data_IF_810709828043
#
_entry.id   IF_810709828043
#
_cell.length_a   1.000
_cell.length_b   1.000
_cell.length_c   1.000
_cell.angle_alpha   90.00
_cell.angle_beta   90.00
_cell.angle_gamma   90.00
#
_symmetry.space_group_name_H-M   'P 1'
#
loop_
_entity.id
_entity.type
_entity.pdbx_description
1 polymer ?
#
# COMPACT_ATOMS: atom_id res chain seq x y z
N UNK A 1 17.71 -5.29 1.66
CA UNK A 1 15.99 -4.19 1.29
C UNK A 1 16.15 -4.19 -0.13
N UNK A 2 14.98 -4.93 -0.15
CA UNK A 2 14.83 -5.09 -1.77
C UNK A 2 13.87 -3.99 -2.63
N UNK A 3 14.53 -3.01 -2.94
CA UNK A 3 14.20 -1.43 -3.57
C UNK A 3 12.94 -1.43 -4.90
N UNK A 4 13.31 -2.59 -5.58
CA UNK A 4 12.39 -3.11 -7.03
C UNK A 4 11.26 -3.50 -6.12
N UNK A 5 10.89 -4.56 -5.45
CA UNK A 5 10.20 -5.18 -4.78
C UNK A 5 8.83 -4.13 -4.08
N UNK A 6 9.48 -2.67 -3.73
CA UNK A 6 8.55 -2.05 -3.39
C UNK A 6 7.95 -1.07 -4.75
N UNK A 7 8.23 -0.97 -5.79
CA UNK A 7 7.69 -0.40 -7.08
C UNK A 7 6.83 -1.94 -7.34
N UNK A 8 7.27 -2.80 -7.44
CA UNK A 8 6.41 -4.10 -8.46
C UNK A 8 5.19 -4.43 -7.27
N UNK A 9 5.19 -4.86 -5.96
CA UNK A 9 4.55 -5.41 -5.34
C UNK A 9 2.83 -5.40 -5.36
N UNK A 10 2.88 -3.96 -5.95
CA UNK A 10 1.31 -3.76 -6.11
C UNK A 10 0.85 -4.64 -7.50
N UNK A 11 1.44 -4.85 -8.59
CA UNK A 11 0.98 -6.06 -9.63
C UNK A 11 1.43 -6.92 -9.03
N UNK A 12 1.68 -7.33 -8.16
CA UNK A 12 1.60 -9.23 -8.02
C UNK A 12 0.41 -9.29 -7.07
N UNK A 13 -0.51 -8.30 -6.57
CA UNK A 13 -1.63 -9.00 -5.98
C UNK A 13 -2.91 -8.93 -6.96
N UNK A 14 -3.43 -9.88 -7.27
CA UNK A 14 -4.26 -10.41 -8.18
C UNK A 14 -5.45 -9.37 -8.49
N UNK A 15 -5.97 -8.16 -7.05
CA UNK A 15 -6.80 -7.72 -7.06
C UNK A 15 -6.22 -6.19 -6.69
N UNK A 16 -5.25 -5.94 -7.85
CA UNK A 16 -4.60 -4.52 -7.28
C UNK A 16 -5.13 -3.56 -7.81
N UNK A 17 -5.94 -3.75 -9.55
CA UNK A 17 -6.90 -2.57 -10.29
C UNK A 17 -8.11 -2.51 -8.72
N UNK A 18 -8.70 -3.37 -8.39
CA UNK A 18 -10.05 -3.24 -7.23
C UNK A 18 -9.21 -2.18 -6.27
N UNK A 19 -8.53 -2.57 -5.21
CA UNK A 19 -7.84 -1.89 -4.20
C UNK A 19 -7.30 -0.41 -4.51
N UNK A 20 -6.68 -0.29 -5.83
CA UNK A 20 -6.42 1.16 -6.41
C UNK A 20 -7.57 1.79 -6.36
N UNK A 21 -8.69 1.40 -7.14
CA UNK A 21 -9.82 2.33 -7.44
C UNK A 21 -10.21 2.09 -6.12
N UNK A 22 -10.24 1.58 -5.01
CA UNK A 22 -11.01 2.04 -4.22
C UNK A 22 -10.07 3.10 -3.42
N UNK A 23 -9.04 2.85 -3.65
CA UNK A 23 -7.90 4.24 -2.73
C UNK A 23 -7.94 5.29 -3.18
N UNK A 24 -7.82 5.24 -4.55
CA UNK A 24 -8.12 6.43 -5.84
C UNK A 24 -9.71 7.04 -5.38
N UNK A 25 -10.85 6.71 -5.10
CA UNK A 25 -11.47 7.57 -4.89
C UNK A 25 -11.97 7.81 -3.66
N UNK A 26 -11.34 6.73 -2.94
CA UNK A 26 -11.71 7.92 -1.28
C UNK A 26 -10.93 9.06 -1.47
N UNK A 27 -9.74 9.37 -1.67
CA UNK A 27 -8.25 10.20 -1.87
C UNK A 27 -9.53 11.44 -2.90
N UNK A 28 -10.17 11.06 -3.78
CA UNK A 28 -10.94 12.02 -4.32
C UNK A 28 -12.28 12.62 -4.23
N UNK A 29 -13.13 11.54 -3.63
CA UNK A 29 -14.12 11.95 -2.30
C UNK A 29 -13.80 12.74 -1.03
N UNK A 30 -12.22 12.47 -0.95
CA UNK A 30 -11.67 13.20 0.38
C UNK A 30 -11.66 14.87 -0.15
N UNK A 31 -10.89 15.04 -1.23
CA UNK A 31 -10.85 16.33 -2.18
C UNK A 31 -12.00 16.93 -2.25
N UNK A 32 -13.18 16.16 -2.88
CA UNK A 32 -14.39 16.93 -3.18
C UNK A 32 -15.19 17.57 -1.68
N UNK A 33 -14.87 16.65 -0.83
CA UNK A 33 -15.34 16.94 1.05
C UNK A 33 -14.55 17.66 1.75
N UNK A 34 -13.56 17.73 1.25
CA UNK A 34 -12.77 19.12 1.89
C UNK A 34 -13.03 20.45 1.99
N UNK A 35 -13.96 20.75 1.38
CA UNK A 35 -14.70 22.63 1.76
C UNK A 35 -15.66 22.24 2.82
N UNK A 36 -15.81 21.22 3.49
CA UNK A 36 -16.70 20.80 4.45
C UNK A 36 -15.96 20.28 6.05
N UNK A 37 -14.51 20.03 5.50
CA UNK A 37 -13.31 19.49 6.25
C UNK A 37 -13.72 18.13 6.55
N UNK A 38 -14.93 17.84 6.29
CA UNK A 38 -15.02 16.00 5.90
C UNK A 38 -14.78 15.19 5.26
N UNK A 39 -13.51 16.23 4.41
CA UNK A 39 -12.43 15.37 3.71
C UNK A 39 -11.21 14.89 4.32
N UNK A 40 -11.07 15.34 5.29
CA UNK A 40 -9.92 14.45 6.49
C UNK A 40 -10.21 13.32 6.79
N UNK A 41 -11.48 13.13 6.76
CA UNK A 41 -11.25 11.29 7.16
C UNK A 41 -11.09 10.78 5.87
N UNK A 42 -11.10 10.72 5.21
CA UNK A 42 -9.90 9.71 4.09
C UNK A 42 -9.19 9.57 3.74
N UNK A 43 -8.23 10.90 3.73
CA UNK A 43 -6.98 11.06 4.04
C UNK A 43 -6.27 9.93 5.38
N UNK A 44 -7.24 10.44 6.81
CA UNK A 44 -6.87 9.41 7.99
C UNK A 44 -6.82 7.75 7.77
N UNK A 45 -8.85 7.24 6.99
CA UNK A 45 -8.18 5.85 6.55
C UNK A 45 -7.04 5.82 5.51
N UNK A 46 -6.61 6.59 4.34
CA UNK A 46 -5.77 5.93 3.57
C UNK A 46 -4.61 5.71 4.59
N UNK A 47 -4.51 7.07 5.58
CA UNK A 47 -3.10 6.62 6.35
C UNK A 47 -2.99 5.78 7.62
N UNK A 48 -4.02 4.77 7.78
CA UNK A 48 -4.34 3.79 8.47
C UNK A 48 -4.24 2.54 7.85
N UNK A 49 -4.47 2.38 6.28
CA UNK A 49 -4.33 1.42 5.29
C UNK A 49 -2.94 1.30 4.80
N UNK A 50 -2.07 2.58 4.96
CA UNK A 50 -0.30 2.42 4.47
C UNK A 50 -0.04 1.96 5.79
N UNK A 51 -0.46 1.71 7.29
CA UNK A 51 0.26 1.79 8.18
C UNK A 51 0.26 0.14 8.54
N UNK A 52 -1.18 -0.20 8.48
CA UNK A 52 -1.34 -1.69 7.99
C UNK A 52 -0.20 -2.55 6.88
N UNK A 53 -0.41 -1.83 5.80
CA UNK A 53 0.43 -2.13 4.72
C UNK A 53 1.76 -2.51 5.34
N UNK A 54 2.54 -1.34 6.22
CA UNK A 54 3.92 -1.47 6.12
C UNK A 54 3.64 -3.00 7.55
N UNK A 55 3.02 -2.88 8.70
CA UNK A 55 2.62 -4.21 9.33
C UNK A 55 2.71 -5.75 8.70
N UNK A 56 1.69 -5.58 7.35
CA UNK A 56 2.02 -6.78 6.50
C UNK A 56 3.64 -6.85 5.69
N UNK A 57 4.32 -6.00 5.21
CA UNK A 57 5.54 -6.39 4.89
C UNK A 57 6.52 -6.38 5.88
N UNK A 58 6.54 -5.74 7.19
CA UNK A 58 7.14 -6.52 8.61
C UNK A 58 6.78 -7.68 8.64
N UNK A 59 6.23 -8.04 8.70
CA UNK A 59 5.26 -9.62 9.01
C UNK A 59 5.84 -10.55 8.42
N UNK A 60 5.69 -10.84 7.23
CA UNK A 60 6.08 -11.90 6.53
C UNK A 60 5.49 -12.00 5.24
N UNK A 61 3.65 -11.00 5.02
CA UNK A 61 2.89 -11.44 4.23
C UNK A 61 3.39 -11.08 3.01
N UNK A 62 2.72 -12.72 2.35
CA UNK A 62 3.30 -12.73 0.64
C UNK A 62 2.65 -11.58 -0.64
N UNK A 63 1.34 -11.49 -0.12
CA UNK A 63 0.70 -10.56 -0.58
C UNK A 63 0.24 -9.33 0.26
N UNK A 64 1.18 -7.82 0.55
CA UNK A 64 1.29 -7.32 1.40
C UNK A 64 0.15 -6.16 1.64
N UNK A 65 -0.69 -5.79 0.35
CA UNK A 65 -1.41 -4.51 -0.22
C UNK A 65 -2.76 -5.08 0.74
N UNK A 66 -2.98 -4.69 2.02
CA UNK A 66 -4.29 -5.00 2.66
C UNK A 66 -5.74 -4.73 2.07
N UNK A 67 -6.07 -5.81 1.97
CA UNK A 67 -7.92 -5.03 1.73
C UNK A 67 -8.73 -4.46 2.51
N UNK A 68 -9.78 -3.41 1.52
CA UNK A 68 -10.42 -2.56 2.18
C UNK A 68 -11.92 -3.05 3.31
N UNK A 69 -11.66 -3.96 3.94
CA UNK A 69 -12.45 -4.39 4.98
C UNK A 69 -12.64 -3.63 6.32
N UNK A 70 -11.54 -3.23 7.29
CA UNK A 70 -11.85 -2.44 8.23
C UNK A 70 -11.47 -1.08 8.23
N UNK A 71 -12.38 -0.46 7.53
CA UNK A 71 -12.31 1.13 7.93
C UNK A 71 -12.81 1.94 8.73
N UNK A 72 -13.36 1.53 10.31
CA UNK A 72 -12.91 2.10 11.32
C UNK A 72 -11.84 1.95 11.94
N UNK A 73 -11.16 0.87 11.86
CA UNK A 73 -9.93 0.35 12.58
C UNK A 73 -8.61 1.23 11.54
N UNK A 74 -9.14 1.20 10.22
CA UNK A 74 -7.90 2.18 9.41
C UNK A 74 -7.91 3.89 9.90
N UNK A 75 -9.29 4.43 10.04
CA UNK A 75 -9.56 5.86 10.30
C UNK A 75 -8.75 5.88 11.96
N UNK A 76 -9.41 5.04 12.99
CA UNK A 76 -8.53 5.21 13.93
C UNK A 76 -6.98 5.06 14.36
N UNK A 77 -6.46 4.20 12.96
CA UNK A 77 -4.75 4.13 12.98
C UNK A 77 -4.46 5.16 12.58
N UNK A 78 -4.77 5.55 11.83
CA UNK A 78 -4.61 6.80 10.95
C UNK A 78 -4.88 8.40 11.91
N UNK A 79 -5.55 8.32 12.22
CA UNK A 79 -6.08 9.51 13.36
C UNK A 79 -4.73 9.93 14.68
N UNK A 80 -4.40 8.22 14.79
CA UNK A 80 -3.54 8.24 16.33
C UNK A 80 -2.04 8.81 15.55
N UNK A 81 -1.95 8.12 14.15
CA UNK A 81 -0.89 8.62 13.10
C UNK A 81 -0.52 9.70 13.04
N UNK A 82 -1.67 10.65 12.42
CA UNK A 82 -1.75 12.11 12.00
C UNK A 82 -1.66 12.97 13.20
N UNK A 83 -1.81 12.87 14.50
CA UNK A 83 -1.42 13.09 15.97
C UNK A 83 0.03 12.88 15.94
N UNK A 84 0.32 11.81 16.25
CA UNK A 84 2.21 11.83 15.95
C UNK A 84 2.40 12.45 15.03
N UNK A 85 2.29 12.35 13.67
CA UNK A 85 2.93 13.58 12.70
C UNK A 85 2.45 14.90 12.88
N UNK A 86 1.56 15.61 12.98
CA UNK A 86 1.41 16.74 13.40
C UNK A 86 2.09 17.02 15.15
N UNK A 87 2.29 16.44 16.45
CA UNK A 87 3.54 17.03 17.32
C UNK A 87 4.71 16.76 16.58
N UNK A 88 5.04 16.16 15.65
CA UNK A 88 6.64 16.30 14.87
C UNK A 88 6.46 17.47 14.18
N UNK A 89 5.72 18.02 13.55
CA UNK A 89 5.19 18.97 12.44
C UNK A 89 5.31 20.30 13.20
N UNK A 90 5.37 20.29 14.17
CA UNK A 90 4.81 21.29 15.82
C UNK A 90 6.41 22.90 14.75
N UNK A 91 7.14 22.44 15.52
CA UNK A 91 8.26 23.23 15.14
C UNK A 91 8.41 23.99 13.22
N UNK A 92 7.60 23.26 12.63
CA UNK A 92 7.36 23.47 11.78
C UNK A 92 6.34 24.47 11.63
N UNK A 93 5.55 24.26 12.27
CA UNK A 93 4.37 25.40 12.50
C UNK A 93 4.80 26.45 12.86
N UNK A 94 5.83 26.28 13.87
CA UNK A 94 5.84 27.20 14.89
C UNK A 94 7.02 28.24 14.10
N UNK A 95 7.78 27.87 13.26
CA UNK A 95 8.38 28.39 12.36
C UNK A 95 7.75 29.26 11.12
N UNK A 96 6.34 28.73 10.54
CA UNK A 96 5.76 29.27 9.41
C UNK A 96 5.15 30.44 9.80
N UNK A 97 4.54 31.21 11.60
CA UNK A 97 4.50 32.26 11.55
C UNK A 97 5.67 33.43 11.67
N UNK A 98 6.81 33.18 12.40
CA UNK A 98 7.73 34.51 11.80
C UNK A 98 7.89 34.56 10.55
N UNK A 99 8.19 33.54 9.29
CA UNK A 99 8.28 33.27 8.21
C UNK A 99 7.07 33.89 7.41
N UNK A 100 5.88 34.33 7.91
CA UNK A 100 4.58 34.98 6.99
C UNK A 100 4.88 36.19 7.54
N UNK A 101 4.85 36.74 8.81
CA UNK A 101 5.38 38.02 9.09
C UNK A 101 6.86 38.38 8.11
N UNK A 102 8.02 37.85 7.71
CA UNK A 102 8.99 38.34 7.10
C UNK A 102 8.44 38.30 5.98
N UNK A 103 7.61 37.90 5.45
CA UNK A 103 7.34 38.00 4.38
C UNK A 103 6.11 39.03 4.20
N UNK A 104 4.98 39.03 4.72
CA UNK A 104 4.02 40.23 4.99
C UNK A 104 5.15 41.92 5.15
N UNK A 105 6.21 41.96 5.52
CA UNK A 105 7.34 43.28 6.04
C UNK A 105 7.96 43.46 4.80
N UNK A 106 8.82 42.22 4.02
CA UNK A 106 9.40 42.43 2.89
C UNK A 106 8.90 42.64 1.71
N UNK A 107 7.58 42.24 1.77
CA UNK A 107 6.52 43.28 0.37
C UNK A 107 5.45 44.06 0.74
N UNK A 108 5.41 44.76 1.79
CA UNK A 108 4.75 45.82 2.01
C UNK A 108 5.41 46.95 2.92
N UNK A 109 6.38 46.22 3.72
CA UNK A 109 7.33 47.68 3.87
C UNK A 109 7.69 48.17 3.73
N UNK A 110 8.45 49.68 4.74
CA UNK A 110 9.49 50.40 3.76
C UNK A 110 10.81 50.05 3.48
N UNK A 111 11.36 50.63 3.01
CA UNK A 111 12.91 49.92 3.33
C UNK A 111 13.69 49.12 4.44
N UNK A 112 13.69 49.85 5.37
CA UNK A 112 13.95 49.22 6.48
C UNK A 112 12.95 47.77 6.83
N UNK A 113 11.73 47.77 6.77
CA UNK A 113 10.77 46.91 6.78
C UNK A 113 11.27 45.92 5.98
N UNK A 114 11.08 46.17 4.70
CA UNK A 114 11.57 45.40 3.52
C UNK A 114 12.81 44.48 3.53
N UNK A 115 13.73 45.30 4.17
CA UNK A 115 14.80 44.78 4.48
C UNK A 115 15.34 43.56 6.09
N UNK A 116 14.50 43.88 7.18
CA UNK A 116 14.38 43.14 8.20
C UNK A 116 13.19 42.41 7.37
N UNK A 117 12.65 41.98 6.88
CA UNK A 117 11.64 41.23 6.57
C UNK A 117 12.30 39.86 5.49
N UNK A 118 12.97 40.55 4.54
CA UNK A 118 13.79 39.48 4.18
C UNK A 118 14.77 38.82 5.09
N UNK A 119 15.40 39.63 6.07
CA UNK A 119 16.15 38.50 6.82
C UNK A 119 15.27 38.09 7.69
N UNK A 120 14.18 37.83 8.03
CA UNK A 120 13.10 36.94 9.06
C UNK A 120 12.87 35.94 7.76
N UNK A 121 12.76 35.98 6.58
CA UNK A 121 12.17 35.08 5.84
C UNK A 121 13.48 34.10 5.63
N UNK A 122 14.36 34.42 5.37
CA UNK A 122 15.91 33.74 4.63
C UNK A 122 15.89 33.08 6.11
N UNK A 123 16.22 33.78 7.24
CA UNK A 123 16.38 33.09 8.73
C UNK A 123 15.28 31.36 8.76
N UNK A 124 14.16 32.37 8.91
CA UNK A 124 13.06 30.93 9.29
C UNK A 124 13.12 30.11 7.82
N UNK A 125 13.44 30.40 7.02
CA UNK A 125 13.35 29.60 6.01
C UNK A 125 14.39 28.45 6.15
N UNK A 126 15.46 28.92 6.37
CA UNK A 126 17.15 27.63 7.10
C UNK A 126 15.80 27.01 7.90
N UNK A 127 16.05 27.57 8.72
CA UNK A 127 15.43 26.87 10.01
C UNK A 127 14.34 25.74 9.90
N UNK A 128 13.42 26.24 8.80
CA UNK A 128 12.25 24.98 8.47
C UNK A 128 12.54 24.26 7.54
N UNK A 129 13.75 24.49 6.90
CA UNK A 129 14.78 23.49 5.87
C UNK A 129 15.10 22.46 6.60
N UNK A 130 16.23 22.93 7.64
CA UNK A 130 17.43 22.21 8.41
C UNK A 130 16.49 21.20 8.87
N UNK A 131 15.29 21.75 9.92
CA UNK A 131 13.89 20.88 10.72
C UNK A 131 13.52 19.51 9.78
N UNK A 132 13.09 20.73 8.42
CA UNK A 132 12.32 19.49 7.65
C UNK A 132 13.33 18.41 7.00
N UNK A 133 14.91 18.69 7.20
CA UNK A 133 15.70 17.65 6.80
C UNK A 133 15.72 16.53 7.97
N UNK A 134 15.76 16.98 9.00
CA UNK A 134 15.56 16.22 10.28
C UNK A 134 14.50 15.45 9.96
N UNK A 135 12.90 15.67 9.92
CA UNK A 135 11.82 14.86 10.11
C UNK A 135 11.70 13.84 8.98
N UNK A 136 12.62 14.19 7.87
CA UNK A 136 12.46 13.47 6.47
C UNK A 136 13.14 11.91 7.00
N UNK A 137 14.73 12.54 7.95
CA UNK A 137 15.36 10.86 8.62
C UNK A 137 14.48 10.93 9.38
N UNK A 138 13.80 11.10 10.55
CA UNK A 138 13.18 10.86 11.42
C UNK A 138 11.76 10.06 11.11
N UNK A 139 11.27 10.45 9.87
CA UNK A 139 9.71 10.13 9.34
C UNK A 139 10.26 8.07 9.50
N UNK A 140 10.58 7.93 8.80
CA UNK A 140 10.68 5.85 8.89
C UNK A 140 10.87 5.73 10.39
N UNK A 141 11.67 6.00 11.10
CA UNK A 141 11.66 5.87 12.56
C UNK A 141 10.59 5.78 13.36
N UNK A 142 9.84 6.89 13.85
CA UNK A 142 8.63 7.48 14.33
C UNK A 142 7.55 6.26 13.65
N UNK A 143 7.53 6.14 12.09
CA UNK A 143 6.51 5.32 11.87
C UNK A 143 6.86 3.95 11.70
N UNK A 144 7.59 3.41 11.88
CA UNK A 144 8.13 2.53 11.98
C UNK A 144 7.75 1.99 13.95
N UNK A 145 8.18 3.02 14.77
CA UNK A 145 7.88 2.89 16.10
C UNK A 145 6.38 3.04 16.59
N UNK A 146 5.63 3.41 15.55
CA UNK A 146 3.84 3.75 15.77
C UNK A 146 3.39 2.66 15.49
N UNK A 147 4.10 1.80 13.87
CA UNK A 147 3.39 0.97 13.82
C UNK A 147 3.49 -0.68 14.65
N UNK A 148 4.60 -0.76 15.28
CA UNK A 148 4.28 -1.30 16.33
C UNK A 148 2.91 -1.99 17.04
N UNK A 149 2.72 -0.78 17.77
CA UNK A 149 1.60 -0.85 18.69
C UNK A 149 0.32 0.00 18.34
N UNK A 150 0.46 0.87 17.81
CA UNK A 150 -0.30 2.10 17.44
C UNK A 150 -0.71 3.14 18.73
N UNK A 151 0.25 2.50 19.07
CA UNK A 151 0.24 3.99 20.19
C UNK A 151 1.07 5.26 20.42
N UNK A 152 0.18 6.32 20.17
CA UNK A 152 0.71 7.81 19.96
C UNK A 152 2.23 8.09 20.71
N UNK A 153 2.17 7.63 22.22
CA UNK A 153 3.28 7.61 23.00
C UNK A 153 4.81 6.60 21.92
N UNK A 154 4.51 5.59 21.62
CA UNK A 154 5.79 4.80 20.86
C UNK A 154 5.97 5.84 19.77
N UNK A 155 5.07 6.35 18.80
CA UNK A 155 5.54 7.31 17.93
C UNK A 155 6.33 8.80 18.64
N UNK A 156 6.26 9.06 19.64
CA UNK A 156 6.86 10.01 20.12
C UNK A 156 7.95 9.81 21.10
N UNK A 157 8.60 8.94 21.28
CA UNK A 157 9.89 8.08 21.86
C UNK A 157 11.29 9.28 20.92
N UNK A 158 10.91 10.44 21.01
CA UNK A 158 12.31 11.50 20.44
C UNK A 158 13.53 10.45 20.26
N UNK A 159 14.08 10.32 21.52
CA UNK A 159 15.33 9.62 22.02
C UNK A 159 15.75 8.46 21.53
N UNK A 160 14.77 7.54 21.51
CA UNK A 160 15.08 5.91 20.78
C UNK A 160 14.87 5.89 19.28
N UNK A 161 13.43 7.16 18.92
CA UNK A 161 13.95 6.96 17.46
C UNK A 161 15.17 7.46 16.83
N UNK A 162 15.58 9.14 17.39
CA UNK A 162 17.28 9.21 17.42
C UNK A 162 17.97 8.31 17.16
N UNK A 163 18.21 7.74 18.29
CA UNK A 163 18.96 6.34 18.49
C UNK A 163 19.02 5.34 17.49
N UNK A 164 17.74 5.08 17.01
CA UNK A 164 17.80 3.94 16.20
C UNK A 164 18.21 5.13 14.61
N UNK A 165 17.71 6.06 14.42
CA UNK A 165 18.02 6.65 13.12
C UNK A 165 19.42 6.30 13.20
N UNK A 166 19.81 7.18 13.89
CA UNK A 166 21.50 7.29 14.00
C UNK A 166 22.36 5.91 14.01
N UNK A 167 21.69 4.32 14.24
CA UNK A 167 22.75 3.65 14.17
C UNK A 167 22.27 2.94 12.66
N UNK A 168 21.23 3.43 12.01
CA UNK A 168 20.41 2.91 10.86
C UNK A 168 20.33 4.13 9.98
N UNK A 169 21.90 4.89 9.74
CA UNK A 169 21.29 5.87 9.07
C UNK A 169 22.03 5.64 7.30
N UNK A 170 22.52 4.89 7.18
CA UNK A 170 23.11 4.29 5.66
C UNK A 170 21.37 3.90 4.98
N UNK A 171 21.21 2.81 5.69
CA UNK A 171 19.96 2.17 5.26
C UNK A 171 18.35 3.56 5.48
N UNK A 172 18.28 4.24 6.00
CA UNK A 172 17.61 5.40 6.73
C UNK A 172 17.57 6.32 5.58
N UNK A 173 19.25 6.89 5.02
CA UNK A 173 19.31 8.08 3.76
C UNK A 173 18.89 7.05 2.54
N UNK A 174 19.35 5.31 2.60
CA UNK A 174 18.84 5.07 0.93
C UNK A 174 17.52 5.56 0.74
N UNK A 175 16.43 4.92 1.88
CA UNK A 175 14.98 5.01 1.79
C UNK A 175 14.31 6.24 1.78
N UNK A 176 14.97 7.23 2.46
CA UNK A 176 14.16 8.30 2.15
C UNK A 176 14.45 8.98 0.63
N UNK A 177 16.07 8.94 0.63
CA UNK A 177 15.99 9.50 -1.33
C UNK A 177 15.44 8.66 -1.98
N UNK A 178 15.25 7.43 -1.78
CA UNK A 178 14.50 6.84 -3.14
C UNK A 178 13.03 7.28 -2.57
N UNK A 179 12.61 7.35 -1.54
CA UNK A 179 10.85 7.94 -1.00
C UNK A 179 11.05 8.98 -1.98
N UNK A 180 11.97 10.16 -1.92
CA UNK A 180 11.85 11.77 -2.48
C UNK A 180 12.17 11.19 -4.02
N UNK A 181 12.74 10.44 -4.57
CA UNK A 181 13.09 10.11 -5.65
C UNK A 181 12.14 9.52 -6.54
N UNK A 182 11.11 8.95 -6.12
CA UNK A 182 9.99 8.04 -6.16
C UNK A 182 8.93 9.28 -6.53
N UNK A 183 8.69 10.28 -5.62
CA UNK A 183 8.32 11.43 -5.37
C UNK A 183 8.18 12.22 -6.53
N UNK A 184 9.27 12.74 -6.88
CA UNK A 184 9.47 13.45 -7.71
C UNK A 184 9.11 12.97 -9.46
N UNK A 185 9.35 11.68 -9.37
CA UNK A 185 9.09 11.19 -10.68
C UNK A 185 7.87 10.79 -11.32
N UNK A 186 7.34 10.10 -10.22
CA UNK A 186 5.94 9.55 -9.62
C UNK A 186 5.14 10.77 -10.23
N UNK A 187 5.09 12.53 -9.28
CA UNK A 187 4.19 13.12 -9.43
C UNK A 187 4.51 14.24 -10.90
N UNK A 188 5.72 13.97 -11.11
CA UNK A 188 6.26 14.91 -12.26
C UNK A 188 5.21 14.06 -13.75
N UNK A 189 5.52 12.45 -13.65
CA UNK A 189 4.80 11.73 -14.18
C UNK A 189 2.86 12.14 -14.62
N UNK A 190 2.75 11.71 -13.70
CA UNK A 190 1.12 11.87 -13.44
C UNK A 190 0.68 13.21 -14.27
N UNK A 191 1.59 14.69 -13.49
CA UNK A 191 1.71 15.88 -14.14
C UNK A 191 1.26 15.82 -15.22
N UNK A 192 2.62 15.31 -16.46
CA UNK A 192 2.60 15.17 -17.50
C UNK A 192 1.63 14.52 -18.32
N UNK A 193 1.08 13.55 -17.81
CA UNK A 193 0.02 12.62 -18.38
C UNK A 193 -1.32 13.51 -17.71
N UNK A 194 -1.50 14.07 -16.85
CA UNK A 194 -2.88 14.64 -16.62
C UNK A 194 -3.51 16.03 -16.98
N UNK A 195 -2.00 16.28 -17.61
CA UNK A 195 -1.89 17.61 -18.59
C UNK A 195 -2.48 17.30 -19.84
N UNK A 196 -1.54 16.38 -20.32
CA UNK A 196 -1.69 15.79 -21.94
C UNK A 196 -3.32 15.39 -22.16
N UNK A 197 -3.94 14.51 -20.79
CA UNK A 197 -5.30 14.84 -20.64
C UNK A 197 -6.41 15.88 -19.90
N UNK A 198 -6.07 16.99 -21.08
CA UNK A 198 -6.53 18.40 -21.06
C UNK A 198 -6.70 18.68 -19.83
N UNK A 199 -6.10 18.18 -18.98
CA UNK A 199 -6.11 18.58 -17.71
C UNK A 199 -6.87 17.96 -16.53
N UNK A 200 -8.15 17.11 -17.41
CA UNK A 200 -9.48 16.87 -16.85
C UNK A 200 -8.45 15.28 -15.97
N UNK A 201 -7.60 14.97 -16.58
CA UNK A 201 -6.89 14.00 -16.03
C UNK A 201 -6.22 14.37 -15.01
N UNK A 202 -5.35 15.28 -14.46
CA UNK A 202 -5.25 15.79 -13.45
C UNK A 202 -6.04 15.25 -11.97
N UNK A 203 -7.24 15.22 -12.14
CA UNK A 203 -8.14 14.67 -11.68
C UNK A 203 -8.20 13.29 -11.17
N UNK A 204 -7.72 11.97 -11.73
CA UNK A 204 -7.43 11.34 -11.68
C UNK A 204 -5.94 10.89 -10.75
N UNK A 205 -5.11 11.66 -12.07
CA UNK A 205 -3.70 11.20 -12.20
C UNK A 205 -2.83 11.25 -10.61
N UNK A 206 -3.43 12.76 -9.90
CA UNK A 206 -2.48 12.99 -8.65
C UNK A 206 -3.02 12.06 -7.41
N UNK A 207 -4.66 11.80 -7.49
CA UNK A 207 -4.59 10.96 -6.45
C UNK A 207 -4.18 9.63 -6.28
N UNK A 208 -4.14 9.33 -7.98
CA UNK A 208 -3.48 7.91 -8.09
C UNK A 208 -1.70 7.92 -7.86
N UNK A 209 -1.18 9.52 -7.93
CA UNK A 209 0.08 9.28 -7.70
C UNK A 209 0.52 9.45 -6.21
N UNK A 210 -0.60 9.79 -5.75
CA UNK A 210 -0.45 10.29 -4.06
C UNK A 210 -0.72 8.96 -3.31
N UNK A 211 -1.52 7.86 -4.25
CA UNK A 211 -2.04 6.46 -3.60
C UNK A 211 -0.90 5.92 -3.60
N UNK A 212 -0.11 5.75 -5.26
CA UNK A 212 1.35 4.56 -5.28
C UNK A 212 1.94 5.22 -4.41
N UNK A 213 2.41 6.38 -4.69
CA UNK A 213 3.61 6.82 -3.66
C UNK A 213 3.49 6.36 -2.45
N UNK A 214 2.44 6.73 -1.50
CA UNK A 214 2.30 6.32 -0.23
C UNK A 214 2.68 4.62 -0.14
N UNK A 215 1.66 4.25 -0.58
CA UNK A 215 2.31 2.51 -1.00
C UNK A 215 3.43 2.27 -0.76
N UNK A 216 4.23 2.84 -2.05
CA UNK A 216 6.08 2.59 -2.08
C UNK A 216 6.67 2.98 -0.68
N UNK A 217 5.99 4.48 -0.34
CA UNK A 217 7.14 4.61 1.00
C UNK A 217 6.50 3.82 2.42
N UNK A 218 5.73 3.24 2.61
CA UNK A 218 5.24 2.46 4.15
C UNK A 218 6.01 0.88 3.59
N UNK A 219 5.68 0.13 2.56
CA UNK A 219 6.50 -0.64 1.83
C UNK A 219 7.98 -1.17 1.81
N UNK A 220 8.75 0.13 1.89
CA UNK A 220 9.91 0.30 2.70
C UNK A 220 10.03 0.38 3.88
N UNK A 221 9.23 1.22 4.24
CA UNK A 221 9.35 1.08 5.87
C UNK A 221 8.90 0.19 6.21
N UNK A 222 8.48 -1.10 5.88
CA UNK A 222 7.88 -2.18 6.63
C UNK A 222 9.33 -2.92 6.13
N UNK A 223 9.89 -3.09 4.97
CA UNK A 223 11.14 -4.03 4.83
C UNK A 223 12.41 -3.34 5.91
N UNK A 224 12.53 -1.78 6.28
CA UNK A 224 12.99 -1.29 7.02
C UNK A 224 13.10 -1.44 8.56
N UNK A 225 11.90 -2.16 8.79
CA UNK A 225 10.94 -2.36 10.15
C UNK A 225 11.40 -4.06 10.21
N UNK A 226 11.52 -4.55 9.15
CA UNK A 226 11.97 -6.04 9.47
C UNK A 226 13.28 -6.26 9.50
N UNK A 227 14.36 -5.48 8.83
CA UNK A 227 15.69 -5.68 8.42
C UNK A 227 16.49 -4.90 9.60
N UNK A 228 15.95 -3.98 9.97
CA UNK A 228 16.56 -3.69 11.41
C UNK A 228 15.30 -2.75 12.39
N UNK A 229 14.56 -4.11 13.23
CA UNK A 229 13.89 -3.88 14.63
C UNK A 229 14.33 -2.99 15.64
N UNK A 230 13.44 -2.02 15.72
CA UNK A 230 13.77 -0.76 16.88
C UNK A 230 13.87 -1.48 18.32
N UNK A 231 13.06 -2.65 17.94
CA UNK A 231 13.31 -3.39 19.62
C UNK A 231 13.32 -5.03 19.12
N UNK A 232 14.53 -5.27 19.73
CA UNK A 232 14.08 -6.52 19.84
C UNK A 232 12.85 -7.41 19.79
N UNK A 233 12.86 -8.46 18.20
CA UNK A 233 11.37 -9.09 18.02
C UNK A 233 11.06 -10.05 19.54
N UNK A 234 10.26 -9.49 20.49
CA UNK A 234 10.51 -10.82 21.37
C UNK A 234 9.87 -12.06 20.44
N UNK A 235 10.73 -12.93 20.29
CA UNK A 235 10.25 -14.17 20.07
C UNK A 235 9.57 -14.77 21.07
N UNK A 236 8.31 -15.06 20.77
CA UNK A 236 7.16 -15.71 21.25
C UNK A 236 7.58 -17.50 20.98
N UNK A 237 8.50 -17.61 22.24
CA UNK A 237 8.56 -19.05 21.66
C UNK A 237 7.93 -19.76 21.42
N UNK A 238 7.98 -20.50 19.72
CA UNK A 238 7.19 -21.98 19.86
C UNK A 238 6.55 -22.41 21.14
N UNK A 239 5.01 -22.59 21.18
CA UNK A 239 4.38 -23.42 21.85
C UNK A 239 5.00 -24.86 22.14
N UNK A 240 5.88 -25.26 23.43
CA UNK A 240 6.63 -25.98 23.44
C UNK A 240 5.95 -27.51 22.73
N UNK A 241 6.53 -28.47 21.86
CA UNK A 241 5.39 -29.38 21.34
C UNK A 241 5.07 -30.07 22.51
N UNK A 242 3.62 -30.29 21.89
CA UNK A 242 2.66 -30.27 23.13
C UNK A 242 3.27 -31.80 23.44
N UNK A 243 3.53 -32.48 24.69
CA UNK A 243 4.08 -33.46 24.96
C UNK A 243 3.67 -34.87 24.57
N UNK A 244 4.09 -35.26 23.68
CA UNK A 244 3.26 -36.66 22.83
C UNK A 244 2.72 -37.36 24.54
N UNK A 245 2.07 -37.29 24.30
CA UNK A 245 1.18 -38.45 25.04
C UNK A 245 1.16 -39.48 25.04
N UNK A 246 1.75 -40.21 25.96
CA UNK A 246 2.14 -41.58 25.58
C UNK A 246 0.92 -42.53 24.98
N UNK A 247 1.53 -43.45 23.90
CA UNK A 247 0.95 -44.04 23.28
C UNK A 247 -0.22 -44.77 24.25
N UNK A 248 -1.71 -44.71 24.73
CA UNK A 248 -1.99 -45.64 25.01
C UNK A 248 -2.11 -46.80 24.96
N UNK A 249 -1.58 -47.98 25.78
CA UNK A 249 -1.44 -49.32 24.67
C UNK A 249 -2.47 -49.87 24.48
N UNK A 250 -2.25 -50.28 23.16
CA UNK A 250 -3.33 -50.97 22.22
C UNK A 250 -4.07 -52.24 23.13
N UNK A 251 -5.55 -52.20 23.31
CA UNK A 251 -6.17 -52.88 24.28
C UNK A 251 -5.63 -54.64 23.49
N UNK A 252 -4.48 -55.12 24.33
CA UNK A 252 -4.61 -56.60 24.29
C UNK A 252 -5.85 -57.24 24.01
N UNK A 253 -6.30 -57.40 22.97
CA UNK A 253 -7.65 -58.81 22.98
C UNK A 253 -7.22 -60.35 23.71
N UNK A 254 -8.06 -60.56 24.82
CA UNK A 254 -8.12 -61.64 25.15
C UNK A 254 -8.26 -62.60 24.50
N UNK A 255 -7.51 -63.63 24.20
CA UNK A 255 -7.30 -64.92 23.68
C UNK A 255 -8.23 -65.51 24.58
N UNK A 256 -8.86 -66.62 22.99
CA UNK A 256 -9.67 -67.06 23.33
C UNK A 256 -9.77 -68.44 24.47
N UNK A 257 -10.37 -68.32 25.80
CA UNK A 257 -10.34 -69.71 26.18
C UNK A 257 -10.79 -71.04 25.45
N UNK A 258 -10.31 -71.92 25.74
CA UNK A 258 -10.82 -73.12 25.17
C UNK A 258 -12.23 -74.03 25.64
N UNK A 259 -13.17 -73.30 25.80
CA UNK A 259 -14.50 -73.66 26.18
C UNK A 259 -15.57 -73.79 24.76
N UNK A 260 -15.25 -73.22 23.84
CA UNK A 260 -16.56 -72.64 22.85
C UNK A 260 -16.11 -74.29 21.62
N UNK A 261 -15.69 -75.29 21.84
CA UNK A 261 -15.75 -76.20 21.00
C UNK A 261 -16.53 -77.40 21.45
N UNK A 262 -17.66 -77.12 21.14
CA UNK A 262 -18.49 -78.11 21.19
C UNK A 262 -19.79 -78.11 20.65
N UNK A 263 -20.51 -77.13 19.34
CA UNK A 263 -21.44 -77.25 18.61
C UNK A 263 -21.14 -76.60 17.40
N UNK A 264 -19.61 -77.03 16.65
CA UNK A 264 -19.71 -77.50 15.62
C UNK A 264 -20.06 -78.62 14.88
N UNK A 265 -21.31 -78.24 14.39
CA UNK A 265 -22.13 -79.47 13.62
C UNK A 265 -23.42 -79.26 13.34
N UNK A 266 -23.85 -78.35 12.25
CA UNK A 266 -25.37 -79.00 11.91
C UNK A 266 -25.57 -77.94 10.83
N UNK A 267 -25.87 -77.66 9.62
CA UNK A 267 -26.64 -77.53 8.90
C UNK A 267 -25.77 -76.80 7.40
N UNK A 268 -25.32 -77.25 6.50
CA UNK A 268 -25.34 -77.27 4.66
C UNK A 268 -25.75 -76.60 4.09
N UNK A 269 -24.56 -76.35 2.80
CA UNK A 269 -23.93 -75.00 2.26
C UNK A 269 -25.79 -75.04 0.80
N UNK A 270 -25.76 -73.84 0.54
CA UNK A 270 -26.60 -73.29 -0.57
C UNK A 270 -25.46 -72.56 -1.90
N UNK A 271 -25.43 -73.14 -2.65
CA UNK A 271 -24.41 -72.93 -3.67
C UNK A 271 -25.63 -71.79 -4.43
N UNK A 272 -25.13 -70.48 -5.05
CA UNK A 272 -25.56 -69.44 -5.81
C UNK A 272 -24.41 -68.98 -6.92
N UNK A 273 -24.29 -69.50 -8.28
CA UNK A 273 -23.09 -68.91 -8.81
C UNK A 273 -23.87 -67.59 -9.83
N UNK A 274 -22.27 -66.75 -10.58
CA UNK A 274 -22.54 -66.14 -11.19
C UNK A 274 -23.45 -64.80 -11.88
N UNK A 275 -22.35 -63.81 -12.00
CA UNK A 275 -22.18 -62.70 -13.16
C UNK A 275 -21.22 -61.99 -13.06
N UNK A 276 -20.50 -62.04 -13.66
CA UNK A 276 -19.76 -61.33 -15.55
C UNK A 276 -20.73 -60.12 -15.21
N UNK A 277 -20.43 -58.41 -15.94
CA UNK A 277 -19.20 -58.88 -16.58
C UNK A 277 -18.71 -57.49 -16.46
N UNK A 278 -17.81 -56.96 -17.27
CA UNK A 278 -16.95 -55.93 -17.28
C UNK A 278 -17.87 -55.04 -18.38
N UNK A 279 -17.51 -53.55 -18.22
CA UNK A 279 -17.22 -52.74 -19.69
C UNK A 279 -16.30 -51.38 -19.61
N UNK A 280 -15.82 -51.20 -20.50
CA UNK A 280 -15.15 -50.25 -21.19
C UNK A 280 -15.32 -48.87 -22.13
N UNK A 281 -15.70 -48.02 -21.55
CA UNK A 281 -16.11 -47.06 -22.76
C UNK A 281 -15.21 -45.72 -23.12
N UNK A 282 -14.07 -46.04 -23.96
CA UNK A 282 -13.44 -45.20 -24.37
C UNK A 282 -14.97 -43.62 -25.33
N UNK A 283 -14.15 -42.45 -24.72
CA UNK A 283 -14.78 -41.30 -25.76
C UNK A 283 -13.98 -40.36 -25.97
N UNK A 284 -13.63 -40.76 -27.28
CA UNK A 284 -12.67 -39.57 -27.88
C UNK A 284 -13.88 -38.01 -28.40
N UNK A 285 -13.32 -36.90 -28.00
CA UNK A 285 -13.88 -35.55 -28.55
C UNK A 285 -12.60 -35.01 -29.46
N UNK A 286 -12.50 -34.22 -30.06
CA UNK A 286 -11.63 -33.78 -31.18
C UNK A 286 -11.53 -32.57 -30.82
N UNK A 287 -10.04 -32.17 -31.51
CA UNK A 287 -10.15 -30.87 -31.14
C UNK A 287 -10.34 -29.88 -32.70
N UNK A 288 -11.09 -28.93 -32.40
CA UNK A 288 -11.65 -27.88 -33.40
C UNK A 288 -10.72 -26.41 -33.34
N UNK A 289 -9.77 -26.82 -34.78
CA UNK A 289 -8.75 -25.56 -34.88
C UNK A 289 -9.69 -24.86 -35.65
N UNK A 290 -9.59 -23.06 -35.04
CA UNK A 290 -10.07 -21.71 -35.41
C UNK A 290 -9.16 -21.39 -36.45
N UNK A 291 -9.56 -21.57 -37.85
CA UNK A 291 -8.88 -20.88 -38.66
C UNK A 291 -9.12 -19.17 -39.23
N UNK A 292 -7.73 -18.37 -39.23
CA UNK A 292 -7.74 -17.56 -39.32
C UNK A 292 -7.31 -17.07 -40.58
N UNK A 293 -8.16 -16.40 -41.41
CA UNK A 293 -8.77 -16.06 -42.98
C UNK A 293 -9.13 -14.66 -42.75
N UNK A 294 -8.51 -13.94 -43.44
CA UNK A 294 -8.81 -12.46 -43.88
C UNK A 294 -9.89 -11.78 -43.51
N UNK A 295 -9.70 -10.82 -42.77
CA UNK A 295 -11.17 -9.58 -42.65
C UNK A 295 -10.28 -8.38 -43.78
N UNK A 296 -10.17 -8.30 -44.66
CA UNK A 296 -10.29 -6.90 -45.68
C UNK A 296 -11.34 -6.00 -44.88
N UNK A 297 -10.26 -4.66 -44.26
CA UNK A 297 -10.40 -3.62 -44.65
C UNK A 297 -10.98 -2.17 -45.54
N UNK A 298 -11.41 -2.72 -46.23
CA UNK A 298 -12.03 -1.54 -47.28
C UNK A 298 -11.94 0.09 -46.74
N UNK A 299 -11.42 1.05 -47.14
CA UNK A 299 -10.57 2.24 -47.26
C UNK A 299 -11.42 3.19 -47.86
N UNK A 300 -12.87 3.71 -47.31
CA UNK A 300 -14.04 4.76 -48.06
C UNK A 300 -12.99 5.64 -49.05
N UNK A 301 -13.03 6.30 -50.18
CA UNK A 301 -12.67 7.24 -51.29
C UNK A 301 -12.99 8.66 -50.44
N UNK A 302 -11.57 9.46 -51.08
CA UNK A 302 -11.84 10.78 -50.61
C UNK A 302 -12.93 11.62 -51.58
N UNK A 303 -13.39 12.06 -51.09
CA UNK A 303 -14.75 12.80 -52.14
C UNK A 303 -14.11 14.60 -51.33
N UNK A 304 -13.62 15.68 -52.07
CA UNK A 304 -13.87 16.81 -51.43
C UNK A 304 -14.86 17.62 -51.91
N UNK A 305 -15.76 18.46 -51.72
CA UNK A 305 -16.50 19.65 -52.09
C UNK A 305 -15.99 20.91 -52.06
N UNK A 306 -16.11 21.66 -53.29
CA UNK A 306 -15.95 23.03 -54.29
C UNK A 306 -15.42 23.96 -52.81
N UNK A 307 -14.41 24.93 -53.33
CA UNK A 307 -14.30 25.93 -52.87
C UNK A 307 -15.51 27.18 -53.40
N UNK A 308 -16.29 28.02 -52.60
CA UNK A 308 -17.12 28.76 -52.69
C UNK A 308 -16.21 30.34 -52.47
N UNK A 309 -16.28 31.11 -53.50
CA UNK A 309 -15.31 31.96 -53.71
C UNK A 309 -16.56 33.49 -53.90
N UNK A 310 -16.65 34.02 -52.45
CA UNK A 310 -17.23 35.41 -52.90
C UNK A 310 -17.04 36.02 -51.07
N UNK A 311 -16.13 37.62 -51.09
CA UNK A 311 -16.73 38.31 -50.70
C UNK A 311 -15.07 39.29 -50.96
N UNK A 312 -16.19 40.76 -51.42
CA UNK A 312 -15.90 41.74 -52.09
C UNK A 312 -14.75 42.47 -51.14
N UNK A 313 -13.70 43.09 -51.94
CA UNK A 313 -12.60 44.51 -52.17
C UNK A 313 -13.48 45.18 -51.01
N UNK A 314 -12.23 45.83 -50.65
CA UNK A 314 -12.03 46.93 -48.99
C UNK A 314 -12.02 48.20 -50.48
N UNK A 315 -12.66 49.22 -49.81
CA UNK A 315 -13.04 51.08 -50.23
C UNK A 315 -12.97 51.89 -48.98
N UNK A 316 -12.04 52.52 -49.05
CA UNK A 316 -12.01 53.75 -48.54
C UNK A 316 -12.38 54.37 -47.14
#
# INVERSE_FOLDING_TARGET
MDIQKAFTFIMDDEDWIQKLAIGVGVILASFILSVVLVGILGFLILAGYTIRLLQNVRDGVPKPLPEWDDWGGDLSRGFKYAIVGLIWALPLIIFSVPSSIGSALAQNGNDAGQFVGSIVMVCAGCLSFIYGVFIALAQPGFTISFARDEKISSGLMLTDIWEWTRANLGPVIIVSLVVIGASLVIFLGASLVGALLCGIGLIVTLPLATLVTSLVQHHLYGQLARSNPMYPVRSVPAPAPAPVAPMADEPVMPTPDAETEMWADEITPVDDAADSTADVVDEDVAVEQIDVTAVDIDAPSADAPEADDDMPRPGA
#
